data_IF_467273950499
#
_entry.id   IF_467273950499
#
_cell.length_a   1.000
_cell.length_b   1.000
_cell.length_c   1.000
_cell.angle_alpha   90.00
_cell.angle_beta   90.00
_cell.angle_gamma   90.00
#
_symmetry.space_group_name_H-M   'P 1'
#
loop_
_entity.id
_entity.type
_entity.pdbx_description
1 polymer ?
#
# COMPACT_ATOMS: atom_id res chain seq x y z
N UNK A 1 -1.13 25.45 7.78
CA UNK A 1 -0.19 24.56 7.35
C UNK A 1 0.32 23.84 8.19
N UNK A 2 -0.01 24.30 9.68
CA UNK A 2 0.37 23.08 10.70
C UNK A 2 -1.14 22.70 11.14
N UNK A 3 -2.40 22.29 10.70
CA UNK A 3 -3.55 21.82 10.99
C UNK A 3 -3.39 19.98 11.00
N UNK A 4 -2.57 19.52 10.78
CA UNK A 4 -2.21 17.83 10.97
C UNK A 4 -1.49 17.69 11.89
N UNK A 5 -0.18 18.33 12.31
CA UNK A 5 0.41 18.06 13.09
C UNK A 5 0.09 18.62 14.66
N UNK A 6 -0.87 19.44 14.71
CA UNK A 6 -1.57 19.97 15.87
C UNK A 6 -2.72 18.83 16.12
N UNK A 7 -2.75 18.45 15.28
CA UNK A 7 -4.23 17.39 15.50
C UNK A 7 -3.90 15.78 15.77
N UNK A 8 -2.43 15.42 15.70
CA UNK A 8 -2.24 14.17 15.37
C UNK A 8 -0.98 13.98 16.17
N UNK A 9 -0.25 15.15 16.18
CA UNK A 9 1.37 14.99 16.68
C UNK A 9 2.26 15.15 15.52
N UNK A 10 3.32 15.68 15.18
CA UNK A 10 4.55 15.67 14.03
C UNK A 10 4.42 14.14 14.28
N UNK A 11 4.84 13.02 13.14
CA UNK A 11 5.43 12.11 13.39
C UNK A 11 7.37 11.99 13.55
N UNK A 12 7.54 10.55 13.75
CA UNK A 12 8.61 10.56 13.99
C UNK A 12 9.87 11.15 12.88
N UNK A 13 9.01 9.76 11.78
CA UNK A 13 9.52 9.83 10.41
C UNK A 13 8.49 10.23 9.29
N UNK A 14 8.37 10.93 8.13
CA UNK A 14 7.64 11.48 6.89
C UNK A 14 8.55 10.40 5.45
N UNK A 15 7.66 9.62 4.89
CA UNK A 15 8.35 9.42 3.68
C UNK A 15 8.08 9.68 2.42
N UNK A 16 8.59 10.67 1.66
CA UNK A 16 7.74 11.06 0.12
C UNK A 16 8.66 10.68 -0.74
N UNK A 17 8.02 11.04 -1.90
CA UNK A 17 8.67 10.90 -3.19
C UNK A 17 9.55 11.95 -2.88
N UNK A 18 10.25 11.82 -4.49
CA UNK A 18 10.93 12.99 -4.89
C UNK A 18 10.56 13.89 -5.49
N UNK A 19 9.48 14.46 -5.41
CA UNK A 19 8.93 15.55 -6.42
C UNK A 19 9.27 16.83 -5.65
N UNK A 20 9.84 18.00 -6.25
CA UNK A 20 10.20 19.44 -6.05
C UNK A 20 10.50 20.07 -5.33
N UNK A 21 8.73 20.34 -4.46
CA UNK A 21 8.48 20.59 -3.83
C UNK A 21 8.31 20.27 -2.61
N UNK A 22 8.93 19.02 -2.32
CA UNK A 22 9.04 18.33 -1.11
C UNK A 22 10.91 18.31 -0.86
N UNK A 23 11.31 18.65 -1.62
CA UNK A 23 13.00 18.89 -1.26
C UNK A 23 13.20 20.60 -1.42
N UNK A 24 12.65 21.44 -1.47
CA UNK A 24 12.53 22.54 -1.30
C UNK A 24 13.39 22.91 0.62
N UNK A 25 14.05 24.59 0.44
CA UNK A 25 14.37 24.73 1.33
C UNK A 25 13.33 24.91 2.56
N UNK A 26 12.54 25.51 2.16
CA UNK A 26 11.13 25.99 2.72
C UNK A 26 10.74 24.89 3.57
N UNK A 27 10.06 23.61 3.48
CA UNK A 27 9.68 22.06 3.66
C UNK A 27 10.62 21.44 4.38
N UNK A 28 12.46 21.56 3.81
CA UNK A 28 13.03 20.81 4.80
C UNK A 28 13.40 21.69 6.17
N UNK A 29 13.21 23.12 6.44
CA UNK A 29 13.17 23.80 7.49
C UNK A 29 12.20 23.94 8.54
N UNK A 30 10.90 23.87 7.58
CA UNK A 30 9.58 23.03 8.20
C UNK A 30 9.65 22.28 8.74
N UNK A 31 9.75 20.80 8.51
CA UNK A 31 10.37 19.27 8.93
C UNK A 31 11.37 19.68 10.15
N UNK A 32 12.40 20.00 10.19
CA UNK A 32 13.39 20.19 10.88
C UNK A 32 12.58 21.40 12.27
N UNK A 33 11.95 21.99 12.14
CA UNK A 33 11.67 22.68 13.14
C UNK A 33 10.30 21.99 13.51
N UNK A 34 9.75 21.01 13.92
CA UNK A 34 9.16 19.93 14.27
C UNK A 34 9.62 18.31 14.17
N UNK A 35 11.23 18.40 14.30
CA UNK A 35 11.73 16.93 14.63
C UNK A 35 11.34 16.17 13.65
N UNK A 36 10.98 16.48 12.37
CA UNK A 36 10.17 14.99 11.73
C UNK A 36 11.68 14.70 10.74
N UNK A 37 12.14 13.55 10.97
CA UNK A 37 12.98 13.30 9.63
C UNK A 37 12.31 12.97 8.21
N UNK A 38 12.67 13.41 7.05
CA UNK A 38 12.46 13.11 6.05
C UNK A 38 13.03 12.03 5.49
N UNK A 39 12.44 11.15 4.92
CA UNK A 39 12.77 10.15 4.01
C UNK A 39 12.19 10.19 2.55
N UNK A 40 13.46 10.43 1.73
CA UNK A 40 12.71 10.41 0.34
C UNK A 40 13.15 9.04 -0.06
N UNK A 41 11.81 8.73 -1.06
CA UNK A 41 12.80 7.03 -1.69
C UNK A 41 13.11 7.20 -2.77
N UNK A 42 14.51 6.64 -2.66
CA UNK A 42 15.38 6.15 -4.02
C UNK A 42 14.25 6.14 -5.08
N UNK A 43 14.70 6.65 -6.34
CA UNK A 43 14.44 6.63 -7.47
C UNK A 43 14.36 5.52 -7.84
N UNK A 44 12.69 4.78 -8.56
CA UNK A 44 12.53 3.72 -8.86
C UNK A 44 12.50 2.50 -8.07
N UNK A 45 11.89 2.84 -6.41
CA UNK A 45 11.94 1.61 -5.70
C UNK A 45 10.05 1.97 -5.31
N UNK A 46 9.47 1.20 -6.39
CA UNK A 46 7.99 1.02 -6.60
C UNK A 46 6.88 0.77 -5.12
N UNK A 47 7.96 -0.09 -4.21
CA UNK A 47 7.25 -0.79 -3.16
C UNK A 47 7.10 0.28 -1.98
N UNK A 48 8.12 1.46 -1.92
CA UNK A 48 8.06 1.85 -0.67
C UNK A 48 6.90 3.18 -0.97
N UNK A 49 5.87 3.36 -1.82
CA UNK A 49 5.01 4.02 -1.73
C UNK A 49 3.96 3.35 -2.32
N UNK A 50 3.99 2.25 -2.34
CA UNK A 50 2.84 0.88 -2.56
C UNK A 50 1.77 0.96 -1.53
N UNK A 51 2.23 1.82 -0.33
CA UNK A 51 0.72 1.27 0.67
C UNK A 51 -0.06 3.07 0.84
N UNK A 52 0.41 3.93 0.64
CA UNK A 52 -0.08 5.61 0.08
C UNK A 52 -0.76 5.40 -1.42
N UNK A 53 -0.29 4.64 -2.40
CA UNK A 53 -0.98 4.61 -3.70
C UNK A 53 -1.65 3.73 -3.64
N UNK A 54 -1.72 2.54 -2.76
CA UNK A 54 -3.11 1.57 -2.63
C UNK A 54 -3.93 2.54 -2.34
N UNK A 55 -3.92 2.92 -0.54
CA UNK A 55 -4.80 4.13 -0.06
C UNK A 55 -5.96 4.93 -1.33
N UNK A 56 -4.77 5.98 -2.12
CA UNK A 56 -5.07 7.04 -2.54
C UNK A 56 -6.28 6.27 -3.62
N UNK A 57 -5.92 5.24 -4.06
CA UNK A 57 -6.45 4.38 -5.67
C UNK A 57 -8.15 3.97 -4.77
N UNK A 58 -7.86 3.42 -3.53
CA UNK A 58 -9.28 3.40 -3.12
C UNK A 58 -10.08 4.53 -2.74
N UNK A 59 -9.74 5.03 -2.10
CA UNK A 59 -10.02 6.66 -1.89
C UNK A 59 -10.76 7.00 -3.25
N UNK A 60 -9.81 7.48 -4.52
CA UNK A 60 -10.50 7.49 -5.87
C UNK A 60 -11.76 6.68 -6.32
N UNK A 61 -11.41 5.70 -6.32
CA UNK A 61 -12.42 4.43 -6.41
C UNK A 61 -13.61 4.73 -6.04
N UNK A 62 -13.90 5.44 -4.32
CA UNK A 62 -14.72 5.52 -3.51
C UNK A 62 -15.86 6.87 -4.41
N UNK A 63 -14.98 7.86 -4.97
CA UNK A 63 -15.19 9.05 -5.34
C UNK A 63 -16.00 9.03 -6.68
N UNK A 64 -15.40 8.29 -7.30
CA UNK A 64 -15.76 7.81 -8.61
C UNK A 64 -17.14 7.05 -8.78
N UNK A 65 -17.41 6.42 -7.80
CA UNK A 65 -18.90 5.52 -7.52
C UNK A 65 -20.06 6.76 -7.47
N UNK A 66 -19.59 8.42 -7.17
CA UNK A 66 -20.01 9.29 -6.91
C UNK A 66 -20.56 10.19 -8.75
N UNK A 67 -19.44 9.85 -9.29
CA UNK A 67 -19.82 10.52 -10.62
C UNK A 67 -19.21 11.96 -10.63
N UNK A 68 -18.62 12.35 -9.35
CA UNK A 68 -18.43 13.34 -8.84
C UNK A 68 -17.14 14.48 -9.35
N UNK A 69 -17.38 14.83 -10.81
CA UNK A 69 -15.96 14.91 -10.97
C UNK A 69 -16.36 16.73 -11.39
N UNK A 70 -16.80 17.67 -10.95
CA UNK A 70 -17.12 18.97 -10.35
C UNK A 70 -17.33 19.00 -8.86
N UNK A 71 -17.82 18.11 -7.76
CA UNK A 71 -17.92 18.20 -6.27
C UNK A 71 -17.36 17.32 -4.96
N UNK A 72 -16.23 16.99 -6.16
CA UNK A 72 -15.04 15.85 -5.22
C UNK A 72 -14.75 16.69 -4.19
N UNK A 73 -14.11 17.72 -4.15
CA UNK A 73 -13.88 18.12 -3.02
C UNK A 73 -14.54 18.47 -2.02
N UNK A 74 -15.82 18.83 -1.92
CA UNK A 74 -17.62 18.88 -1.16
C UNK A 74 -17.85 17.52 -0.20
N UNK A 75 -17.37 16.56 -1.25
CA UNK A 75 -17.94 15.24 -0.60
C UNK A 75 -16.54 14.37 0.05
N UNK A 76 -15.36 14.57 -0.43
CA UNK A 76 -14.56 13.67 0.71
C UNK A 76 -14.53 13.63 1.75
N UNK A 77 -14.73 14.89 2.87
CA UNK A 77 -14.91 14.44 4.33
C UNK A 77 -15.86 13.19 4.53
N UNK A 78 -17.33 13.13 3.81
CA UNK A 78 -17.95 11.83 3.71
C UNK A 78 -17.30 10.76 3.78
N UNK A 79 -16.78 10.34 2.16
CA UNK A 79 -16.04 9.53 1.88
C UNK A 79 -14.75 9.07 2.84
N UNK A 80 -14.31 10.05 3.41
CA UNK A 80 -13.41 9.35 4.28
C UNK A 80 -13.50 9.38 5.23
N UNK A 81 -15.23 9.87 6.01
CA UNK A 81 -16.00 9.52 7.08
C UNK A 81 -15.85 7.89 6.90
N UNK A 82 -16.54 7.52 6.10
CA UNK A 82 -16.76 5.93 5.78
C UNK A 82 -15.75 5.39 5.41
N UNK A 83 -14.56 5.67 5.16
CA UNK A 83 -13.10 5.15 4.29
C UNK A 83 -12.59 4.68 6.01
N UNK A 84 -12.59 5.69 7.15
CA UNK A 84 -12.18 5.53 8.25
C UNK A 84 -12.49 4.79 9.23
N UNK A 85 -13.97 4.30 8.98
CA UNK A 85 -14.75 3.25 9.89
C UNK A 85 -15.11 2.24 9.54
N UNK A 86 -14.68 2.46 7.94
CA UNK A 86 -14.63 0.33 7.63
C UNK A 86 -13.21 0.02 8.07
N UNK A 87 -13.73 -1.76 8.06
CA UNK A 87 -12.92 -2.63 8.71
C UNK A 87 -11.56 -2.81 6.95
N UNK A 88 -10.70 -2.32 7.33
CA UNK A 88 -9.77 -2.68 6.60
C UNK A 88 -9.27 -3.96 6.06
N UNK A 89 -9.22 -4.54 5.00
CA UNK A 89 -8.49 -5.67 4.83
C UNK A 89 -7.48 -6.55 5.17
N UNK A 90 -6.69 -5.73 5.26
CA UNK A 90 -4.97 -6.42 6.66
C UNK A 90 -5.09 -6.73 7.72
N UNK A 91 -5.60 -5.12 8.32
CA UNK A 91 -5.68 -4.96 9.94
C UNK A 91 -6.95 -5.87 10.42
N UNK A 92 -8.40 -6.14 9.79
CA UNK A 92 -9.03 -6.29 10.08
C UNK A 92 -9.70 -5.66 11.17
N UNK A 93 -9.31 -4.29 11.57
CA UNK A 93 -10.06 -3.33 12.30
C UNK A 93 -10.08 -1.47 11.66
N UNK A 94 -10.98 -1.07 12.16
CA UNK A 94 -11.56 0.08 11.44
C UNK A 94 -10.18 1.43 11.76
N UNK A 95 -9.77 2.21 10.72
CA UNK A 95 -8.61 2.97 10.74
C UNK A 95 -8.61 4.21 11.92
N UNK A 96 -9.30 4.52 12.26
CA UNK A 96 -10.38 5.35 13.41
C UNK A 96 -9.97 4.56 14.49
N UNK A 97 -10.27 3.44 14.54
CA UNK A 97 -10.03 3.30 16.09
C UNK A 97 -8.63 2.73 16.12
N UNK A 98 -8.17 2.17 14.93
CA UNK A 98 -6.43 1.77 15.00
C UNK A 98 -5.83 3.47 15.61
N UNK A 99 -6.04 4.41 15.13
CA UNK A 99 -5.43 5.50 15.22
C UNK A 99 -5.68 6.64 16.67
N UNK A 100 -7.78 6.66 17.19
CA UNK A 100 -7.44 6.85 18.67
C UNK A 100 -7.85 6.06 19.66
N UNK A 101 -7.65 5.07 19.23
CA UNK A 101 -7.92 3.49 20.43
C UNK A 101 -9.17 3.74 20.81
N UNK A 102 -10.30 4.09 20.52
CA UNK A 102 -11.87 4.68 20.52
C UNK A 102 -12.59 3.74 19.28
N UNK A 103 -13.69 3.45 18.93
CA UNK A 103 -14.82 3.51 18.20
C UNK A 103 -15.17 4.57 17.48
N UNK A 104 -15.72 5.20 16.57
CA UNK A 104 -16.59 6.29 16.63
C UNK A 104 -17.37 6.18 16.72
N UNK A 105 -18.24 7.39 17.51
CA UNK A 105 -19.60 7.50 17.60
C UNK A 105 -20.53 7.86 16.35
N UNK A 106 -21.14 6.63 15.50
CA UNK A 106 -21.76 6.89 14.32
C UNK A 106 -23.08 6.92 14.59
N UNK A 107 -23.56 8.12 15.09
CA UNK A 107 -24.95 8.43 14.58
C UNK A 107 -24.64 8.99 13.09
N UNK A 108 -25.36 8.15 12.59
CA UNK A 108 -25.28 8.28 10.69
C UNK A 108 -25.49 9.71 10.09
N UNK A 109 -26.84 10.22 11.03
CA UNK A 109 -26.85 12.10 11.30
C UNK A 109 -25.58 12.77 10.74
N UNK A 110 -24.84 12.71 11.73
CA UNK A 110 -23.30 13.41 12.04
C UNK A 110 -22.48 13.20 10.62
N UNK A 111 -22.42 12.37 9.87
CA UNK A 111 -21.80 12.57 8.49
C UNK A 111 -22.64 13.68 8.18
N UNK A 112 -23.87 13.94 7.71
CA UNK A 112 -24.52 15.17 7.25
C UNK A 112 -24.36 16.25 7.70
N UNK A 113 -23.46 16.33 9.22
CA UNK A 113 -23.08 17.67 9.28
C UNK A 113 -22.25 18.21 9.22
N UNK A 114 -21.43 17.90 7.88
CA UNK A 114 -20.57 18.45 6.97
C UNK A 114 -21.18 19.99 6.34
N UNK A 115 -22.08 19.76 6.77
CA UNK A 115 -23.20 20.95 6.01
C UNK A 115 -23.41 22.02 7.02
N UNK A 116 -22.64 22.09 7.85
CA UNK A 116 -22.55 23.54 8.98
C UNK A 116 -21.79 24.90 8.54
N UNK A 117 -20.98 24.38 7.61
CA UNK A 117 -20.19 25.98 7.58
C UNK A 117 -21.44 26.62 5.92
N UNK A 118 -21.92 26.79 5.83
CA UNK A 118 -23.15 28.14 4.98
C UNK A 118 -22.44 28.09 3.52
N UNK A 119 -22.57 26.79 2.97
CA UNK A 119 -23.00 27.12 1.46
C UNK A 119 -24.44 26.27 0.69
N UNK A 120 -25.38 27.91 0.28
CA UNK A 120 -26.45 27.63 -0.01
C UNK A 120 -26.55 26.43 -1.10
N UNK A 121 -25.88 25.79 -1.87
CA UNK A 121 -26.04 25.40 -3.16
C UNK A 121 -25.90 23.89 -3.52
N UNK A 122 -25.55 22.97 -3.11
CA UNK A 122 -25.68 21.53 -2.78
C UNK A 122 -27.01 20.81 -2.53
N UNK A 123 -27.78 20.08 -2.67
CA UNK A 123 -28.46 19.10 -2.47
C UNK A 123 -28.24 17.81 -2.05
N UNK A 124 -26.66 17.82 -1.66
CA UNK A 124 -25.75 16.67 -1.52
C UNK A 124 -26.28 15.34 -0.75
N UNK A 125 -26.99 14.35 -0.99
CA UNK A 125 -27.67 13.12 -0.54
C UNK A 125 -26.55 12.71 0.18
N UNK A 126 -25.81 12.75 1.10
CA UNK A 126 -25.12 12.25 1.98
C UNK A 126 -25.09 10.33 2.61
N UNK A 127 -26.39 10.42 2.53
CA UNK A 127 -26.80 8.72 3.02
C UNK A 127 -26.71 8.00 1.65
N UNK A 128 -26.85 8.61 0.49
CA UNK A 128 -26.44 8.15 -0.97
C UNK A 128 -25.60 7.69 -1.24
N UNK A 129 -24.58 8.55 -0.82
CA UNK A 129 -22.71 8.62 -1.05
C UNK A 129 -22.50 7.76 0.24
N UNK A 130 -23.24 7.71 1.27
CA UNK A 130 -22.59 6.66 2.97
C UNK A 130 -22.56 4.97 1.68
N UNK A 131 -24.09 4.93 1.24
CA UNK A 131 -24.34 3.54 0.80
C UNK A 131 -23.47 3.24 0.15
N UNK A 132 -23.25 3.78 -1.38
CA UNK A 132 -22.49 3.38 -2.07
C UNK A 132 -20.95 3.51 -2.29
N UNK A 133 -20.82 4.22 -1.54
CA UNK A 133 -19.32 4.07 -1.26
C UNK A 133 -18.88 3.11 -0.02
N UNK A 134 -20.36 2.31 1.17
CA UNK A 134 -19.68 1.71 2.18
C UNK A 134 -19.83 0.13 0.87
N UNK A 135 -20.93 -0.22 0.27
CA UNK A 135 -20.61 -1.56 -0.63
C UNK A 135 -19.31 -1.38 -1.60
N UNK A 136 -19.12 -0.67 -2.69
CA UNK A 136 -18.32 -0.02 -2.77
C UNK A 136 -16.92 -0.64 -2.37
N UNK A 137 -16.45 -0.04 -1.15
CA UNK A 137 -15.19 -0.71 -0.03
C UNK A 137 -15.47 -2.08 0.30
N UNK A 138 -16.38 -2.64 0.86
CA UNK A 138 -16.65 -4.04 0.89
C UNK A 138 -16.49 -4.94 -0.33
N UNK A 139 -16.85 -4.69 -1.69
CA UNK A 139 -16.78 -5.34 -2.93
C UNK A 139 -14.62 -5.25 -3.11
N UNK A 140 -14.49 -4.41 -2.96
CA UNK A 140 -12.75 -3.85 -2.91
C UNK A 140 -12.05 -4.82 -1.40
N UNK A 141 -12.67 -4.85 -0.60
CA UNK A 141 -11.91 -5.46 0.34
C UNK A 141 -12.00 -7.11 -0.03
N UNK A 142 -13.14 -7.59 0.06
CA UNK A 142 -13.56 -8.92 -0.64
C UNK A 142 -13.04 -9.48 -1.51
N UNK A 143 -12.48 -8.53 -2.44
CA UNK A 143 -11.49 -8.78 -3.74
C UNK A 143 -9.84 -8.74 -3.01
N UNK A 144 -9.25 -7.93 -2.52
CA UNK A 144 -8.32 -8.11 -1.50
C UNK A 144 -8.27 -9.45 -0.57
N UNK A 145 -9.16 -10.17 -0.26
CA UNK A 145 -8.89 -11.12 0.92
C UNK A 145 -8.83 -12.13 -0.16
N UNK A 146 -10.30 -12.04 -1.32
CA UNK A 146 -9.48 -13.16 -2.54
C UNK A 146 -8.66 -13.49 -3.10
N UNK A 147 -7.95 -12.17 -3.49
CA UNK A 147 -6.55 -11.91 -4.60
C UNK A 147 -5.80 -13.03 -3.50
N UNK A 148 -5.34 -14.03 -3.95
CA UNK A 148 -4.32 -15.37 -3.60
C UNK A 148 -3.35 -14.65 -2.69
N UNK A 149 -4.03 -15.34 -1.05
CA UNK A 149 -2.82 -15.99 -0.54
C UNK A 149 -2.35 -16.82 -1.14
N UNK A 150 -0.94 -16.24 -1.55
CA UNK A 150 -0.06 -16.65 -2.69
C UNK A 150 0.38 -17.89 -1.42
N UNK A 151 0.13 -19.59 -1.49
CA UNK A 151 0.28 -20.38 -1.15
C UNK A 151 1.72 -21.00 -0.69
N UNK A 152 3.23 -20.43 -0.77
CA UNK A 152 4.33 -20.48 -0.52
C UNK A 152 4.37 -20.93 0.73
N UNK A 153 4.96 -21.75 0.89
CA UNK A 153 5.53 -22.31 2.17
C UNK A 153 7.28 -21.95 2.15
N UNK A 154 7.77 -22.10 3.53
CA UNK A 154 9.08 -22.10 3.39
C UNK A 154 9.30 -23.90 2.68
N UNK A 155 11.19 -23.54 1.91
CA UNK A 155 11.23 -25.08 1.47
C UNK A 155 10.32 -25.03 -0.24
N UNK A 156 9.40 -24.29 -0.42
CA UNK A 156 9.44 -24.32 -1.50
C UNK A 156 10.06 -23.85 -2.98
N UNK A 157 10.02 -24.66 -3.87
CA UNK A 157 11.31 -24.16 -4.93
C UNK A 157 10.10 -23.11 -6.02
N UNK A 158 10.84 -22.16 -6.42
CA UNK A 158 10.51 -20.90 -7.14
C UNK A 158 10.97 -19.94 -8.23
N UNK A 159 10.84 -19.55 -8.93
CA UNK A 159 11.61 -19.06 -9.87
C UNK A 159 11.16 -17.29 -9.66
N UNK A 160 11.97 -16.37 -9.56
CA UNK A 160 11.88 -15.29 -9.45
C UNK A 160 11.78 -14.39 -10.87
N UNK A 161 10.82 -13.19 -10.92
CA UNK A 161 10.86 -12.78 -11.89
C UNK A 161 11.56 -11.78 -12.28
N UNK A 162 11.96 -10.98 -13.03
CA UNK A 162 13.31 -10.70 -13.78
C UNK A 162 12.53 -9.29 -14.15
N UNK A 163 13.09 -8.11 -12.75
CA UNK A 163 12.13 -6.55 -13.16
C UNK A 163 13.17 -5.89 -13.97
N UNK A 164 14.64 -6.03 -14.27
CA UNK A 164 15.15 -4.95 -14.81
C UNK A 164 15.04 -5.34 -16.65
N UNK A 165 14.49 -4.20 -17.68
CA UNK A 165 15.19 -3.44 -18.32
C UNK A 165 14.00 -2.16 -19.10
N UNK A 166 14.33 -1.14 -19.09
CA UNK A 166 13.52 0.02 -20.02
C UNK A 166 13.77 -0.13 -21.06
N UNK A 167 12.65 -0.24 -22.10
CA UNK A 167 12.92 -0.73 -23.28
C UNK A 167 12.36 -2.39 -24.14
N UNK A 168 12.03 -1.97 -25.46
CA UNK A 168 11.54 -3.06 -25.91
C UNK A 168 11.69 -4.47 -26.56
N UNK A 169 12.69 -4.81 -25.82
CA UNK A 169 13.82 -6.26 -25.77
C UNK A 169 12.96 -7.11 -25.04
N UNK A 170 11.71 -7.16 -24.54
CA UNK A 170 10.53 -7.98 -23.81
C UNK A 170 10.29 -8.98 -24.69
N UNK A 171 10.53 -9.02 -25.48
CA UNK A 171 9.85 -9.97 -26.78
C UNK A 171 10.53 -11.35 -26.94
N UNK A 172 12.00 -11.82 -26.70
CA UNK A 172 13.19 -13.30 -26.48
C UNK A 172 13.92 -12.95 -25.32
N UNK A 173 13.95 -12.61 -23.84
CA UNK A 173 14.43 -12.67 -22.74
C UNK A 173 13.67 -13.64 -22.28
N UNK A 174 14.28 -14.13 -21.24
CA UNK A 174 13.70 -14.79 -19.90
C UNK A 174 13.22 -14.04 -19.13
N UNK A 175 12.32 -14.13 -18.50
CA UNK A 175 11.10 -13.29 -18.09
C UNK A 175 11.41 -14.30 -16.27
N UNK A 176 12.11 -14.96 -15.94
CA UNK A 176 12.12 -15.09 -14.73
C UNK A 176 13.79 -15.99 -14.20
N UNK A 177 14.12 -15.70 -13.61
CA UNK A 177 15.46 -15.96 -12.63
C UNK A 177 15.63 -17.11 -11.49
N UNK A 178 16.37 -17.89 -11.52
CA UNK A 178 15.73 -18.92 -10.73
C UNK A 178 17.07 -20.53 -11.25
N UNK A 179 16.18 -21.89 -10.57
CA UNK A 179 15.41 -22.03 -9.12
C UNK A 179 16.09 -21.35 -8.40
N UNK A 180 15.46 -21.18 -7.28
CA UNK A 180 15.42 -20.11 -6.01
C UNK A 180 14.82 -21.51 -4.92
N UNK A 181 15.49 -21.46 -3.40
CA UNK A 181 14.68 -22.35 -2.51
C UNK A 181 13.81 -21.16 -1.55
N UNK A 182 12.84 -21.41 -0.94
CA UNK A 182 12.60 -19.93 0.03
C UNK A 182 12.86 -20.63 1.31
N UNK A 183 13.36 -19.53 1.69
CA UNK A 183 14.25 -20.17 2.88
C UNK A 183 13.28 -19.17 4.22
N UNK A 184 12.77 -18.28 4.10
CA UNK A 184 12.06 -17.69 5.25
C UNK A 184 10.89 -16.60 4.31
N UNK A 185 9.73 -16.72 4.89
CA UNK A 185 8.47 -15.47 4.40
C UNK A 185 8.46 -14.63 5.77
N UNK A 186 8.14 -12.89 5.23
CA UNK A 186 7.67 -12.18 6.59
C UNK A 186 6.37 -12.25 5.78
N UNK A 187 5.26 -12.85 6.22
CA UNK A 187 4.14 -12.67 6.58
C UNK A 187 3.25 -11.39 6.31
N UNK A 188 3.81 -10.16 7.13
CA UNK A 188 3.45 -9.48 7.21
C UNK A 188 3.86 -8.37 5.97
N UNK A 189 4.98 -8.76 5.12
CA UNK A 189 5.10 -7.52 4.72
C UNK A 189 5.23 -8.11 2.71
N UNK A 190 5.05 -9.74 3.22
CA UNK A 190 5.10 -10.47 1.68
C UNK A 190 6.55 -10.31 1.32
N UNK A 191 7.69 -10.18 1.97
CA UNK A 191 9.23 -10.47 1.58
C UNK A 191 9.61 -11.52 1.67
N UNK A 192 10.27 -12.28 0.69
CA UNK A 192 10.67 -13.68 0.60
C UNK A 192 12.02 -13.80 0.95
N UNK A 193 12.72 -14.53 2.04
CA UNK A 193 14.66 -14.89 1.81
C UNK A 193 14.44 -15.99 0.89
N UNK A 194 15.56 -15.87 0.26
CA UNK A 194 15.65 -17.34 -1.04
C UNK A 194 17.42 -17.53 -1.27
N UNK A 195 17.25 -18.69 -1.36
CA UNK A 195 18.41 -19.33 -1.97
C UNK A 195 18.66 -20.08 -2.98
N UNK A 196 19.44 -19.47 -3.73
CA UNK A 196 19.89 -20.27 -5.22
C UNK A 196 20.21 -21.82 -4.62
N UNK A 197 19.05 -22.65 -5.67
CA UNK A 197 19.72 -24.47 -5.62
C UNK A 197 20.62 -24.42 -7.05
N UNK A 198 21.62 -26.00 -6.78
CA UNK A 198 22.15 -26.00 -7.78
C UNK A 198 21.21 -26.62 -8.97
N UNK A 199 21.93 -27.62 -9.93
CA UNK A 199 21.56 -28.54 -10.94
C UNK A 199 21.30 -29.59 -10.17
N UNK A 200 21.80 -29.81 -9.30
CA UNK A 200 22.20 -31.46 -8.41
C UNK A 200 20.91 -30.82 -6.85
N UNK A 201 19.96 -30.29 -7.20
CA UNK A 201 18.58 -29.74 -6.09
C UNK A 201 19.54 -29.41 -4.48
N UNK A 202 20.96 -28.84 -4.54
CA UNK A 202 21.45 -28.90 -3.42
C UNK A 202 21.33 -27.39 -3.02
N UNK A 203 20.89 -26.66 -1.85
CA UNK A 203 20.90 -25.09 -1.55
C UNK A 203 22.56 -24.43 -1.48
N UNK A 204 22.59 -23.85 -2.37
CA UNK A 204 24.04 -22.78 -2.86
C UNK A 204 23.49 -21.58 -1.97
N UNK A 205 24.65 -21.54 -0.93
CA UNK A 205 24.58 -20.30 0.00
C UNK A 205 25.68 -19.89 -0.46
N UNK A 206 25.71 -17.65 -0.99
CA UNK A 206 26.78 -17.23 -1.54
C UNK A 206 27.42 -16.33 -0.21
N UNK A 207 28.49 -16.27 0.03
CA UNK A 207 29.52 -15.59 1.10
C UNK A 207 29.95 -14.10 0.43
N UNK A 208 29.81 -13.32 1.26
CA UNK A 208 30.64 -12.22 0.79
C UNK A 208 31.16 -11.51 1.96
N UNK A 209 32.24 -11.42 2.19
CA UNK A 209 33.00 -10.70 3.41
C UNK A 209 33.01 -11.92 4.40
N UNK A 210 32.79 -13.34 4.08
CA UNK A 210 32.57 -14.26 5.05
C UNK A 210 30.87 -14.09 5.75
N UNK A 211 30.12 -13.64 5.66
CA UNK A 211 28.97 -13.83 5.99
C UNK A 211 27.83 -13.73 4.66
N UNK A 212 27.05 -15.07 4.89
CA UNK A 212 26.14 -15.70 4.31
C UNK A 212 25.25 -14.58 3.78
N UNK A 213 25.11 -14.28 2.27
CA UNK A 213 24.09 -13.15 1.55
C UNK A 213 23.26 -13.95 0.77
N UNK A 214 21.46 -13.57 1.11
CA UNK A 214 20.56 -13.86 0.66
C UNK A 214 20.28 -13.70 -0.75
N UNK A 215 19.33 -13.53 -1.77
CA UNK A 215 18.40 -13.11 -2.53
C UNK A 215 17.49 -12.92 -2.22
N UNK A 216 16.79 -11.71 -2.18
CA UNK A 216 15.40 -11.20 -1.76
C UNK A 216 14.22 -11.24 -3.09
N UNK A 217 12.88 -11.50 -2.56
CA UNK A 217 12.31 -11.05 -3.75
C UNK A 217 10.63 -11.26 -3.11
N UNK A 218 9.67 -10.27 -3.25
CA UNK A 218 8.50 -10.29 -3.10
C UNK A 218 7.41 -11.10 -3.78
N UNK A 219 6.37 -12.06 -2.29
CA UNK A 219 5.73 -12.80 -2.82
C UNK A 219 5.29 -13.47 -4.19
N UNK A 220 4.52 -11.93 -4.62
CA UNK A 220 4.04 -11.47 -6.03
C UNK A 220 5.07 -12.20 -7.54
N UNK A 221 6.21 -11.99 -6.99
CA UNK A 221 7.25 -11.77 -8.10
C UNK A 221 7.42 -13.31 -8.10
N UNK A 222 7.25 -14.04 -7.49
CA UNK A 222 7.26 -15.45 -7.09
C UNK A 222 6.63 -16.25 -8.08
N UNK A 223 7.02 -17.58 -8.97
CA UNK A 223 6.38 -18.36 -9.35
C UNK A 223 6.55 -19.98 -9.19
N UNK A 224 6.04 -20.95 -8.80
CA UNK A 224 6.27 -21.79 -8.70
C UNK A 224 7.05 -22.81 -9.21
N UNK A 225 8.45 -23.28 -9.17
CA UNK A 225 9.18 -24.49 -10.12
C UNK A 225 8.58 -25.82 -10.35
N UNK A 226 8.18 -25.72 -11.39
CA UNK A 226 7.66 -26.93 -11.33
C UNK A 226 9.14 -28.06 -12.07
N UNK A 227 9.84 -28.34 -11.48
CA UNK A 227 10.67 -29.42 -11.97
C UNK A 227 10.29 -30.47 -12.91
N UNK A 228 11.20 -30.18 -13.82
CA UNK A 228 10.45 -31.44 -15.10
C UNK A 228 11.28 -32.47 -14.05
N UNK A 229 10.85 -33.27 -13.81
CA UNK A 229 11.58 -34.98 -13.95
C UNK A 229 10.21 -35.67 -14.10
N UNK A 230 9.43 -35.84 -15.21
CA UNK A 230 9.12 -37.23 -16.19
C UNK A 230 10.76 -37.35 -16.92
#
# INVERSE_FOLDING_TARGET
NSQIFSRYGPPKTIRLDNAKYFTSKLFNDFMKNWNVEVRTSIAYNHDSNGLVERSNRTINEAIACYQAEENWDIIIPTILGVYNNQLHSTTNQKPYKLMHGRVKNVAVDILSMVNHLNQPETLINHEEIISKVREKLNKIRENQITKKQHNFKEGNLVLRAILDKVGNKKKLHKRYDGPYCIMEINNEIGDCKLSRISNTGRIIHKHIKGERVYTYGHIRQLKHYKSQME
#
